data_IF_659036342889
#
_entry.id   IF_659036342889
#
_cell.length_a   1.000
_cell.length_b   1.000
_cell.length_c   1.000
_cell.angle_alpha   90.00
_cell.angle_beta   90.00
_cell.angle_gamma   90.00
#
_symmetry.space_group_name_H-M   'P 1'
#
loop_
_entity.id
_entity.type
_entity.pdbx_description
1 polymer ?
#
# COMPACT_ATOMS: atom_id res chain seq x y z
N UNK A 1 -1.63 -15.81 -1.51
CA UNK A 1 -2.93 -15.58 -1.33
C UNK A 1 -2.97 -15.84 0.25
N UNK A 2 -2.83 -14.74 1.39
CA UNK A 2 -2.46 -15.30 2.71
C UNK A 2 -4.16 -15.23 3.28
N UNK A 3 -4.44 -16.17 3.93
CA UNK A 3 -5.78 -15.80 4.49
C UNK A 3 -5.55 -15.65 6.18
N UNK A 4 -6.45 -14.45 7.06
CA UNK A 4 -6.51 -14.32 8.42
C UNK A 4 -7.54 -14.47 9.30
N UNK A 5 -7.85 -14.32 9.86
CA UNK A 5 -9.39 -14.51 11.10
C UNK A 5 -9.22 -13.39 11.90
N UNK A 6 -10.39 -12.01 11.16
CA UNK A 6 -10.53 -11.20 12.18
C UNK A 6 -11.98 -11.00 12.41
N UNK A 7 -12.41 -11.12 13.90
CA UNK A 7 -13.48 -10.73 14.71
C UNK A 7 -14.38 -12.05 14.01
N UNK A 8 -13.75 -13.74 14.08
CA UNK A 8 -14.26 -14.81 13.60
C UNK A 8 -14.36 -14.81 12.50
N UNK A 9 -14.08 -13.78 11.63
CA UNK A 9 -13.96 -14.14 10.38
C UNK A 9 -13.55 -14.39 9.46
N UNK A 10 -13.09 -15.24 8.53
CA UNK A 10 -11.72 -15.62 7.81
C UNK A 10 -12.07 -15.37 6.55
N UNK A 11 -10.67 -13.86 6.20
CA UNK A 11 -10.61 -13.14 5.16
C UNK A 11 -8.99 -13.64 4.31
N UNK A 12 -9.61 -13.50 2.74
CA UNK A 12 -8.43 -13.21 2.24
C UNK A 12 -7.18 -12.13 2.27
N UNK A 13 -6.34 -12.08 2.90
CA UNK A 13 -5.41 -10.59 2.47
C UNK A 13 -4.32 -10.49 1.58
N UNK A 14 -4.46 -9.28 0.68
CA UNK A 14 -4.14 -9.20 -0.46
C UNK A 14 -2.88 -7.87 -0.48
N UNK A 15 -1.63 -7.56 -1.16
CA UNK A 15 -0.97 -6.66 -1.04
C UNK A 15 -1.82 -5.60 -0.95
N UNK A 16 -1.56 -4.44 -0.36
CA UNK A 16 -2.46 -2.85 -0.27
C UNK A 16 -1.59 -2.10 -0.83
N UNK A 17 -2.27 -1.89 -2.37
CA UNK A 17 -1.81 -1.21 -3.65
C UNK A 17 -3.49 -0.07 -3.32
N UNK A 18 -2.87 0.95 -3.03
CA UNK A 18 -3.64 2.57 -3.05
C UNK A 18 -3.38 3.34 -3.85
N UNK A 19 -3.72 4.71 -4.54
CA UNK A 19 -3.70 5.58 -5.17
C UNK A 19 -4.22 6.73 -4.99
N UNK A 20 -4.41 8.09 -5.12
CA UNK A 20 -5.28 8.76 -5.46
C UNK A 20 -5.80 9.10 -6.79
N UNK A 21 -7.19 9.47 -6.63
CA UNK A 21 -8.10 9.73 -7.86
C UNK A 21 -6.97 9.73 -9.25
N UNK A 22 -5.82 11.43 -8.92
CA UNK A 22 -5.16 12.24 -9.64
C UNK A 22 -4.10 10.92 -10.29
N UNK A 23 -3.84 10.27 -9.79
CA UNK A 23 -2.85 9.36 -10.41
C UNK A 23 -3.29 8.73 -11.44
N UNK A 24 -4.84 7.93 -11.70
CA UNK A 24 -5.88 7.27 -12.99
C UNK A 24 -6.56 6.98 -12.16
N UNK A 25 -7.81 7.34 -12.96
CA UNK A 25 -9.16 7.08 -12.94
C UNK A 25 -9.69 5.79 -13.82
N UNK A 26 -9.09 5.80 -14.86
CA UNK A 26 -9.13 4.44 -15.84
C UNK A 26 -8.47 3.05 -15.97
N UNK A 27 -8.44 2.53 -16.81
CA UNK A 27 -7.07 1.17 -16.70
C UNK A 27 -6.62 1.81 -17.69
N UNK A 28 -6.74 2.46 -18.71
CA UNK A 28 -5.80 2.89 -19.64
C UNK A 28 -5.07 3.78 -18.81
N UNK A 29 -4.62 4.57 -18.46
CA UNK A 29 -3.87 5.54 -17.75
C UNK A 29 -2.87 4.75 -16.47
N UNK A 30 -3.88 3.81 -16.07
CA UNK A 30 -2.83 2.27 -15.00
C UNK A 30 -2.17 1.94 -16.15
N UNK A 31 -2.03 1.32 -17.42
CA UNK A 31 -1.72 0.60 -18.08
C UNK A 31 -0.42 1.67 -18.92
N UNK A 32 -0.78 2.81 -19.21
CA UNK A 32 0.14 4.09 -19.61
C UNK A 32 1.39 4.25 -18.29
N UNK A 33 1.29 4.26 -16.78
CA UNK A 33 1.72 4.47 -15.62
C UNK A 33 2.13 3.57 -15.44
N UNK A 34 2.02 2.07 -15.71
CA UNK A 34 2.72 0.77 -15.07
C UNK A 34 3.65 0.09 -16.35
N UNK A 35 4.73 -0.54 -16.20
CA UNK A 35 5.45 -0.81 -17.04
C UNK A 35 6.84 -1.80 -16.92
N UNK A 36 7.26 -2.59 -17.57
CA UNK A 36 7.70 -3.52 -16.90
C UNK A 36 7.62 -4.72 -16.71
N UNK A 37 8.72 -5.16 -15.69
CA UNK A 37 8.39 -6.18 -15.19
C UNK A 37 8.33 -6.08 -13.50
N UNK A 38 7.05 -5.59 -12.91
CA UNK A 38 6.86 -5.61 -11.49
C UNK A 38 6.44 -6.65 -10.78
N UNK A 39 7.05 -6.60 -9.15
CA UNK A 39 6.49 -7.41 -8.36
C UNK A 39 6.10 -6.91 -6.88
N UNK A 40 5.12 -7.25 -6.43
CA UNK A 40 4.61 -6.86 -5.29
C UNK A 40 4.54 -8.45 -4.20
N UNK A 41 5.08 -8.22 -3.05
CA UNK A 41 5.03 -9.22 -2.18
C UNK A 41 3.47 -9.35 -1.56
N UNK A 42 3.44 -10.45 -1.30
CA UNK A 42 1.70 -10.30 -0.55
C UNK A 42 1.66 -9.69 0.80
N UNK A 43 3.20 -9.38 1.42
CA UNK A 43 3.09 -8.37 2.39
C UNK A 43 3.48 -6.98 2.27
N UNK A 44 3.34 -6.33 1.23
CA UNK A 44 4.00 -5.16 0.80
C UNK A 44 2.49 -4.46 0.92
N UNK A 45 3.03 -2.86 0.86
CA UNK A 45 2.02 -1.65 0.60
C UNK A 45 2.76 -0.99 -0.01
N UNK A 46 2.21 -0.14 -0.83
CA UNK A 46 2.20 0.64 -2.26
C UNK A 46 1.11 1.86 -1.92
N UNK A 47 1.40 3.07 -1.94
CA UNK A 47 0.69 4.24 -1.68
C UNK A 47 1.53 5.10 -2.59
N UNK A 48 0.33 5.52 -3.82
CA UNK A 48 1.09 6.53 -4.74
C UNK A 48 0.12 7.82 -4.63
N UNK A 49 0.97 8.84 -4.12
CA UNK A 49 0.65 10.95 -4.19
C UNK A 49 0.80 11.35 -4.78
N UNK A 50 0.61 11.30 -5.89
CA UNK A 50 0.62 12.21 -7.12
C UNK A 50 0.39 11.99 -8.25
N UNK A 51 0.02 12.82 -9.45
CA UNK A 51 -0.33 12.85 -10.87
C UNK A 51 0.49 12.23 -11.79
N UNK A 52 2.04 12.37 -11.85
CA UNK A 52 2.89 12.08 -12.86
C UNK A 52 4.21 11.07 -12.46
N UNK A 53 3.18 9.59 -11.54
CA UNK A 53 4.44 9.00 -11.12
C UNK A 53 3.77 7.54 -12.23
N UNK A 54 5.41 7.38 -12.82
CA UNK A 54 5.76 6.61 -13.10
C UNK A 54 6.35 4.87 -12.80
N UNK A 55 5.24 3.77 -12.76
CA UNK A 55 6.34 2.42 -11.71
C UNK A 55 6.57 1.70 -13.30
N UNK A 56 7.95 1.30 -12.95
CA UNK A 56 8.55 0.58 -13.66
C UNK A 56 9.99 -0.48 -13.25
N UNK A 57 9.62 -1.75 -13.29
CA UNK A 57 10.92 -2.94 -13.23
C UNK A 57 10.81 -2.89 -11.59
N UNK A 58 9.46 -2.62 -10.72
CA UNK A 58 9.41 -1.99 -9.31
C UNK A 58 9.56 -3.51 -9.01
N UNK A 59 10.38 -4.20 -7.46
CA UNK A 59 10.75 -5.01 -6.62
C UNK A 59 10.27 -4.60 -5.47
N UNK A 60 8.82 -4.50 -4.83
CA UNK A 60 8.40 -4.45 -3.46
C UNK A 60 7.93 -5.21 -2.62
N UNK A 61 8.93 -5.55 -1.30
CA UNK A 61 8.92 -6.58 -0.55
C UNK A 61 8.69 -6.06 0.91
N UNK A 62 7.62 -4.88 1.16
CA UNK A 62 7.63 -4.23 2.40
C UNK A 62 6.85 -3.11 2.09
N UNK A 63 6.69 -1.66 2.41
CA UNK A 63 5.76 -0.68 2.41
C UNK A 63 6.93 0.56 1.72
N UNK A 64 6.09 1.12 0.68
CA UNK A 64 6.60 2.38 0.27
C UNK A 64 5.34 3.00 -0.40
N UNK A 65 5.72 4.68 0.12
CA UNK A 65 4.90 5.63 0.12
C UNK A 65 5.52 6.72 -1.03
N UNK A 66 5.02 6.68 -2.30
CA UNK A 66 5.53 7.92 -3.30
C UNK A 66 4.50 9.16 -3.07
N UNK A 67 5.18 9.87 -2.34
CA UNK A 67 4.22 11.74 -2.09
C UNK A 67 5.19 12.56 -3.08
N UNK A 68 4.52 12.88 -3.76
CA UNK A 68 5.09 14.20 -4.82
C UNK A 68 4.26 14.75 -5.48
N UNK A 69 4.71 16.18 -5.40
CA UNK A 69 3.56 17.49 -6.28
C UNK A 69 3.48 16.98 -7.59
N UNK A 70 2.15 17.20 -7.90
CA UNK A 70 1.46 17.09 -9.18
C UNK A 70 2.61 17.29 -10.59
N UNK A 71 3.31 18.89 -10.27
CA UNK A 71 3.72 18.79 -11.62
C UNK A 71 4.97 18.66 -11.89
N UNK A 72 5.77 17.51 -10.98
CA UNK A 72 6.77 16.81 -11.12
C UNK A 72 6.65 15.25 -11.52
N UNK A 73 7.34 14.90 -12.28
CA UNK A 73 7.29 13.89 -13.06
C UNK A 73 8.15 12.91 -12.35
N UNK A 74 7.98 11.44 -11.75
CA UNK A 74 8.72 10.68 -10.90
C UNK A 74 8.50 9.19 -11.68
N UNK A 75 9.65 8.86 -11.49
CA UNK A 75 10.17 7.20 -11.69
C UNK A 75 10.17 6.56 -11.19
N UNK A 76 9.41 5.38 -10.60
CA UNK A 76 9.94 4.89 -9.81
C UNK A 76 10.19 3.09 -10.01
N UNK A 77 11.58 2.80 -9.78
CA UNK A 77 12.07 1.50 -10.07
C UNK A 77 13.14 1.15 -9.25
N UNK A 78 13.86 -0.33 -9.75
CA UNK A 78 14.48 -0.77 -8.49
C UNK A 78 13.88 -1.89 -7.48
N UNK A 79 14.54 -2.04 -6.46
CA UNK A 79 14.43 -2.93 -5.43
C UNK A 79 14.19 -2.72 -3.76
N UNK A 80 12.54 -2.19 -3.04
CA UNK A 80 12.25 -2.03 -1.99
C UNK A 80 12.61 -3.24 -1.06
N UNK A 81 13.16 -3.17 0.15
CA UNK A 81 13.20 -4.27 0.90
C UNK A 81 12.60 -3.50 2.02
N UNK A 82 12.29 -3.66 3.27
CA UNK A 82 11.52 -2.76 4.67
C UNK A 82 10.64 -4.22 5.47
N UNK A 83 10.67 -3.66 6.65
CA UNK A 83 9.71 -4.54 7.32
C UNK A 83 8.27 -4.02 7.12
N UNK A 84 7.83 -2.93 6.11
CA UNK A 84 6.65 -2.86 5.73
C UNK A 84 5.59 -2.36 7.26
N UNK A 85 4.38 -2.62 6.51
CA UNK A 85 3.15 -2.54 7.27
C UNK A 85 1.88 -3.87 8.25
N UNK A 86 2.09 -3.85 9.04
CA UNK A 86 1.64 -5.33 9.63
C UNK A 86 0.16 -4.62 9.93
N UNK A 87 -0.82 -6.07 9.95
CA UNK A 87 -2.33 -6.03 10.29
C UNK A 87 -2.19 -6.33 11.39
N UNK A 88 -2.57 -6.07 12.67
CA UNK A 88 -2.62 -6.41 14.10
C UNK A 88 -4.29 -6.53 14.45
N UNK A 89 -4.23 -7.75 15.03
CA UNK A 89 -5.19 -7.73 15.27
C UNK A 89 -6.11 -7.10 16.28
N UNK A 90 -7.38 -6.76 16.38
CA UNK A 90 -8.14 -5.77 17.39
C UNK A 90 -9.27 -6.50 17.93
N UNK A 91 -9.56 -6.79 19.22
CA UNK A 91 -10.71 -7.62 19.65
C UNK A 91 -11.83 -5.88 19.80
N UNK A 92 -13.22 -6.50 19.04
CA UNK A 92 -13.72 -5.87 18.96
C UNK A 92 -15.01 -5.59 20.46
N UNK A 93 -14.27 -6.23 21.26
CA UNK A 93 -15.12 -5.85 23.02
C UNK A 93 -14.14 -5.17 23.51
N UNK A 94 -13.14 -4.56 22.78
CA UNK A 94 -11.97 -3.72 23.32
C UNK A 94 -12.51 -2.09 23.21
N UNK A 95 -12.89 -1.72 24.07
CA UNK A 95 -13.51 -0.07 24.26
C UNK A 95 -12.71 0.91 24.68
N UNK A 96 -11.22 0.73 24.60
CA UNK A 96 -10.41 1.78 24.43
C UNK A 96 -9.92 1.97 23.51
N UNK A 97 -10.23 0.84 21.98
CA UNK A 97 -9.96 1.44 21.05
C UNK A 97 -11.51 2.13 20.13
N UNK A 98 -11.58 2.77 18.85
CA UNK A 98 -12.25 3.61 18.77
C UNK A 98 -12.58 2.53 17.59
N UNK A 99 -14.22 2.83 17.75
CA UNK A 99 -15.24 2.14 17.18
C UNK A 99 -14.69 1.32 15.36
N UNK A 100 -14.02 2.07 14.92
CA UNK A 100 -13.61 1.99 13.12
C UNK A 100 -12.64 0.88 13.40
N UNK A 101 -11.95 0.60 14.30
CA UNK A 101 -10.81 -0.26 14.32
C UNK A 101 -11.71 -1.36 15.02
N UNK A 102 -12.67 -1.92 15.73
CA UNK A 102 -12.95 -2.91 16.19
C UNK A 102 -14.05 -3.59 15.51
N UNK A 103 -14.86 -2.77 15.10
CA UNK A 103 -15.89 -3.39 13.87
C UNK A 103 -15.36 -4.13 12.79
N UNK A 104 -14.01 -3.86 12.25
CA UNK A 104 -12.97 -4.77 11.36
C UNK A 104 -11.93 -5.62 12.01
N UNK A 105 -12.03 -5.23 12.93
CA UNK A 105 -11.21 -6.85 13.72
C UNK A 105 -9.89 -6.75 14.00
N UNK A 106 -9.17 -4.99 12.99
CA UNK A 106 -7.55 -4.97 12.75
C UNK A 106 -7.18 -3.57 12.86
N UNK A 107 -5.95 -3.38 13.09
CA UNK A 107 -5.05 -1.97 12.81
C UNK A 107 -4.21 -2.29 12.00
N UNK A 108 -3.85 -1.17 11.27
CA UNK A 108 -2.48 -1.24 10.26
C UNK A 108 -1.56 -0.75 11.26
N UNK A 109 -0.54 -1.49 11.97
CA UNK A 109 1.08 -0.78 12.43
C UNK A 109 1.80 -0.51 11.65
N UNK A 110 2.50 0.65 11.13
CA UNK A 110 3.19 1.03 10.15
C UNK A 110 5.13 0.62 10.86
N UNK A 111 5.37 -0.40 11.00
CA UNK A 111 6.56 -0.31 11.40
C UNK A 111 7.58 0.37 10.60
N UNK A 112 7.71 0.46 9.26
CA UNK A 112 8.88 0.61 8.52
C UNK A 112 8.05 0.88 7.28
N UNK A 113 8.34 1.93 6.41
CA UNK A 113 8.12 2.74 5.28
C UNK A 113 9.63 3.60 4.44
N UNK A 114 9.60 3.26 3.06
CA UNK A 114 10.17 4.24 2.57
C UNK A 114 9.55 5.22 2.16
N UNK A 115 9.96 6.55 1.92
CA UNK A 115 8.93 7.39 1.26
C UNK A 115 9.73 8.12 0.44
N UNK A 116 9.41 7.61 -0.82
CA UNK A 116 9.92 8.72 -1.97
C UNK A 116 9.09 10.13 -1.69
N UNK A 117 9.90 11.12 -1.08
CA UNK A 117 9.32 12.61 -1.17
C UNK A 117 10.23 13.75 -1.84
N UNK A 118 9.92 14.29 -2.50
CA UNK A 118 10.77 15.52 -3.07
C UNK A 118 12.01 15.85 -1.87
N UNK A 119 13.23 16.22 -2.30
CA UNK A 119 13.79 16.99 -1.15
C UNK A 119 13.71 18.16 -0.68
#
# INVERSE_FOLDING_TARGET
ISTRVFNGQEIEVWPRVTWKPKWAVTFKEVKNKVSGSSSISQRSTLVIKGRNIFVKDLCLDGALVIDVADDKEVKVEGSVQNKGWILENVDYKDTSVPEELRIRGFRINKIEQLVKSEP
#
